data_IF_895498726823
#
_entry.id   IF_895498726823
#
_cell.length_a   1.000
_cell.length_b   1.000
_cell.length_c   1.000
_cell.angle_alpha   90.00
_cell.angle_beta   90.00
_cell.angle_gamma   90.00
#
_symmetry.space_group_name_H-M   'P 1'
#
loop_
_entity.id
_entity.type
_entity.pdbx_description
1 polymer ?
#
# COMPACT_ATOMS: atom_id res chain seq x y z
N UNK A 1 12.90 4.18 -19.12
CA UNK A 1 11.59 5.26 -18.95
C UNK A 1 11.83 5.79 -17.41
N UNK A 2 11.92 7.16 -17.46
CA UNK A 2 12.19 8.51 -16.27
C UNK A 2 10.52 7.72 -15.03
N UNK A 3 10.82 8.02 -14.04
CA UNK A 3 9.62 7.36 -12.67
C UNK A 3 9.35 9.17 -13.35
N UNK A 4 8.37 9.44 -13.54
CA UNK A 4 7.52 10.81 -13.79
C UNK A 4 6.91 10.60 -12.16
N UNK A 5 7.01 11.54 -11.42
CA UNK A 5 6.59 11.92 -10.43
C UNK A 5 5.69 13.54 -10.41
N UNK A 6 4.23 13.73 -10.03
CA UNK A 6 3.66 14.81 -9.49
C UNK A 6 3.39 15.08 -8.15
N UNK A 7 3.75 16.47 -7.88
CA UNK A 7 3.55 16.81 -6.30
C UNK A 7 2.66 17.85 -6.65
N UNK A 8 1.16 17.60 -5.69
CA UNK A 8 -0.28 18.27 -5.80
C UNK A 8 0.05 19.00 -4.27
N UNK A 9 -0.24 20.35 -3.99
CA UNK A 9 -0.47 20.27 -2.84
C UNK A 9 0.22 19.74 -1.57
N UNK A 10 1.22 19.26 -1.34
CA UNK A 10 1.89 18.59 -0.48
C UNK A 10 2.02 16.95 -0.95
N UNK A 11 1.30 16.50 -1.76
CA UNK A 11 1.57 15.43 -1.74
C UNK A 11 2.54 14.74 -3.18
N UNK A 12 3.46 13.45 -2.64
CA UNK A 12 4.34 13.36 -4.05
C UNK A 12 3.65 11.87 -4.81
N UNK A 13 2.84 11.78 -6.10
CA UNK A 13 2.64 10.62 -6.47
C UNK A 13 3.50 10.26 -7.31
N UNK A 14 4.06 8.94 -7.44
CA UNK A 14 4.06 8.66 -9.09
C UNK A 14 3.34 8.20 -9.84
N UNK A 15 3.70 7.78 -10.90
CA UNK A 15 3.38 7.40 -12.45
C UNK A 15 2.73 5.89 -11.93
N UNK A 16 3.61 5.48 -11.38
CA UNK A 16 3.85 3.82 -11.65
C UNK A 16 5.13 3.15 -11.55
N UNK A 17 5.86 2.31 -11.63
CA UNK A 17 7.20 1.30 -11.92
C UNK A 17 6.57 -0.12 -12.07
N UNK A 18 8.01 -0.99 -12.67
CA UNK A 18 7.84 -1.98 -13.08
C UNK A 18 7.68 -3.24 -11.95
N UNK A 19 7.30 -2.88 -10.68
CA UNK A 19 6.29 -3.76 -9.83
C UNK A 19 4.98 -3.26 -9.79
N UNK A 20 4.81 -2.19 -10.40
CA UNK A 20 3.22 -2.11 -10.28
C UNK A 20 2.74 -1.02 -11.75
N UNK A 21 3.20 -1.75 -13.05
CA UNK A 21 3.24 -0.56 -14.15
C UNK A 21 2.35 0.85 -14.31
N UNK A 22 1.78 1.10 -14.68
CA UNK A 22 0.86 2.51 -15.00
C UNK A 22 0.10 2.47 -13.76
N UNK A 23 0.26 1.80 -13.00
CA UNK A 23 -0.44 2.22 -11.61
C UNK A 23 0.16 3.24 -10.58
N UNK A 24 -0.95 4.79 -10.87
CA UNK A 24 -0.55 5.08 -9.73
C UNK A 24 -0.18 5.33 -8.26
N UNK A 25 0.69 5.65 -7.57
CA UNK A 25 1.00 5.32 -5.78
C UNK A 25 1.38 6.62 -5.26
N UNK A 26 1.00 6.39 -3.90
CA UNK A 26 1.57 7.10 -3.02
C UNK A 26 1.95 6.57 -1.94
N UNK A 27 3.25 6.64 -1.23
CA UNK A 27 4.22 6.39 -0.68
C UNK A 27 4.65 6.94 0.92
N UNK A 28 4.68 6.35 1.71
CA UNK A 28 4.94 6.87 3.28
C UNK A 28 6.65 6.42 3.45
N UNK A 29 6.86 7.26 4.09
CA UNK A 29 8.21 6.59 5.10
C UNK A 29 8.15 5.65 5.70
N UNK A 30 8.84 4.15 5.08
CA UNK A 30 9.27 3.24 5.18
C UNK A 30 9.65 3.19 6.95
N UNK A 31 9.54 2.18 7.42
CA UNK A 31 9.77 1.84 9.36
C UNK A 31 9.01 3.05 10.40
N UNK A 32 9.00 4.39 9.59
CA UNK A 32 8.52 5.53 10.76
C UNK A 32 7.42 5.71 10.49
N UNK A 33 6.35 5.17 9.10
CA UNK A 33 5.49 5.01 9.49
C UNK A 33 4.42 3.63 9.39
N UNK A 34 5.10 2.55 9.71
CA UNK A 34 4.93 1.30 9.99
C UNK A 34 4.66 0.82 11.61
N UNK A 35 3.54 0.09 11.96
CA UNK A 35 3.69 -0.81 13.29
C UNK A 35 4.45 -0.98 13.57
N UNK A 36 4.69 -0.23 15.65
CA UNK A 36 5.73 -0.78 16.12
C UNK A 36 6.16 -2.18 16.46
N UNK A 37 7.41 -1.74 16.16
CA UNK A 37 7.52 -4.12 16.33
C UNK A 37 7.53 -4.76 15.23
N UNK A 38 7.23 -4.14 14.00
CA UNK A 38 7.25 -4.81 12.50
C UNK A 38 8.27 -5.49 12.44
N UNK A 39 8.39 -7.06 12.00
CA UNK A 39 9.21 -8.04 12.11
C UNK A 39 10.38 -7.51 10.76
N UNK A 40 9.47 -6.97 9.81
CA UNK A 40 10.47 -6.56 8.53
C UNK A 40 11.39 -5.19 8.62
N UNK A 41 11.35 -4.95 9.62
CA UNK A 41 12.14 -3.35 9.79
C UNK A 41 13.31 -3.69 9.41
N UNK A 42 14.37 -4.55 10.26
CA UNK A 42 15.65 -4.99 9.46
C UNK A 42 15.95 -5.55 8.63
N UNK A 43 14.85 -5.78 7.71
CA UNK A 43 15.25 -6.40 6.18
C UNK A 43 13.92 -5.95 5.37
N UNK A 44 13.67 -4.30 5.65
CA UNK A 44 12.38 -4.21 4.65
C UNK A 44 13.08 -3.41 3.78
N UNK A 45 12.57 -4.12 1.97
CA UNK A 45 12.75 -4.41 0.70
C UNK A 45 13.02 -2.33 0.46
N UNK A 46 12.09 -1.83 1.43
CA UNK A 46 11.69 -0.32 1.36
C UNK A 46 12.86 0.46 1.62
N UNK A 47 13.14 0.24 2.51
CA UNK A 47 14.26 0.95 3.20
C UNK A 47 15.96 0.66 1.50
N UNK A 48 15.77 -0.89 2.01
CA UNK A 48 16.60 -0.80 0.47
C UNK A 48 16.54 -0.04 -0.83
N UNK A 49 15.39 -0.35 -1.06
CA UNK A 49 15.05 1.20 -2.25
C UNK A 49 14.94 2.52 -1.73
N UNK A 50 14.72 2.58 -0.73
CA UNK A 50 15.06 4.71 -0.03
C UNK A 50 16.95 4.71 -0.23
N UNK A 51 17.51 4.02 -0.30
CA UNK A 51 19.00 3.80 0.18
C UNK A 51 19.59 4.11 -1.60
N UNK A 52 18.90 3.16 -2.28
CA UNK A 52 19.37 3.15 -3.60
C UNK A 52 18.67 4.04 -4.68
N UNK A 53 17.95 4.70 -4.46
CA UNK A 53 17.35 5.82 -5.27
C UNK A 53 16.87 6.88 -4.24
N UNK A 54 17.80 8.01 -3.98
CA UNK A 54 17.62 9.19 -3.48
C UNK A 54 16.32 10.49 -3.81
N UNK A 55 15.88 10.04 -4.67
CA UNK A 55 14.44 10.58 -5.16
C UNK A 55 13.35 10.27 -4.45
N UNK A 56 12.91 8.59 -4.46
CA UNK A 56 12.28 7.92 -3.66
C UNK A 56 12.06 8.08 -2.37
N UNK A 57 13.50 8.17 -1.67
CA UNK A 57 13.40 8.52 -0.83
C UNK A 57 12.70 9.75 0.07
N UNK A 58 12.96 11.19 -0.77
CA UNK A 58 12.64 12.42 -0.88
C UNK A 58 11.34 12.44 -0.50
N UNK A 59 10.50 11.90 -1.75
CA UNK A 59 9.28 12.01 -1.96
C UNK A 59 8.49 11.19 -0.98
N UNK A 60 9.23 10.06 -0.12
CA UNK A 60 8.57 9.67 0.76
C UNK A 60 8.48 9.97 2.36
N UNK A 61 9.60 10.73 2.19
CA UNK A 61 10.04 11.53 3.76
C UNK A 61 9.39 12.94 3.65
N UNK A 62 9.37 13.69 2.27
CA UNK A 62 7.90 14.98 2.12
C UNK A 62 6.47 13.92 2.31
N UNK A 63 6.25 13.04 1.91
CA UNK A 63 4.62 12.96 2.12
C UNK A 63 4.35 12.39 3.61
N UNK A 64 5.44 11.79 4.55
CA UNK A 64 5.52 11.69 5.71
C UNK A 64 5.32 12.81 6.32
N UNK A 65 6.37 13.56 6.39
CA UNK A 65 6.33 14.92 6.91
C UNK A 65 4.79 15.02 6.56
N UNK A 66 4.16 15.63 5.45
CA UNK A 66 3.29 16.15 4.85
C UNK A 66 1.82 15.86 5.79
N UNK A 67 1.70 14.73 5.53
CA UNK A 67 0.56 13.68 6.46
C UNK A 67 0.64 13.94 7.54
N UNK A 68 1.46 14.03 8.23
CA UNK A 68 1.69 14.03 9.88
C UNK A 68 1.51 15.83 10.62
N UNK A 69 2.40 16.52 9.30
CA UNK A 69 2.01 18.43 9.98
C UNK A 69 1.00 19.20 9.23
N UNK A 70 0.57 18.58 8.46
CA UNK A 70 -0.72 18.75 7.39
C UNK A 70 -1.23 17.90 6.69
N UNK A 71 -2.00 17.31 7.10
CA UNK A 71 -3.43 16.08 6.64
C UNK A 71 -4.17 16.73 5.69
N UNK A 72 -4.39 17.75 6.15
CA UNK A 72 -5.44 18.22 5.09
C UNK A 72 -5.15 18.38 3.72
N UNK A 73 -3.63 19.32 3.79
CA UNK A 73 -3.12 19.62 2.86
C UNK A 73 -2.85 18.45 1.58
N UNK A 74 -1.68 17.30 2.14
CA UNK A 74 -1.53 16.22 1.70
C UNK A 74 -2.94 15.17 0.86
N UNK A 75 -3.89 15.63 1.73
CA UNK A 75 -4.53 14.30 1.23
C UNK A 75 -5.99 15.00 -0.03
N UNK A 76 -5.48 16.33 0.29
CA UNK A 76 -6.27 17.56 -0.92
C UNK A 76 -5.45 17.30 -2.20
N UNK A 77 -3.95 17.23 -2.15
CA UNK A 77 -3.03 16.48 -3.34
C UNK A 77 -3.34 15.32 -3.75
N UNK A 78 -3.97 14.86 -3.12
CA UNK A 78 -4.19 13.17 -3.84
C UNK A 78 -5.57 13.27 -4.17
N UNK A 79 -6.87 13.90 -3.52
CA UNK A 79 -7.97 14.41 -4.33
C UNK A 79 -7.99 15.21 -5.72
N UNK A 80 -6.94 16.05 -5.77
CA UNK A 80 -6.28 16.68 -6.95
C UNK A 80 -6.08 16.15 -8.33
N UNK A 81 -5.31 15.09 -7.41
CA UNK A 81 -4.66 14.17 -8.80
C UNK A 81 -5.55 13.44 -9.11
N UNK A 82 -6.22 12.56 -8.69
CA UNK A 82 -7.30 11.47 -8.47
C UNK A 82 -8.74 12.53 -9.65
N UNK A 83 -8.81 13.50 -9.52
CA UNK A 83 -10.12 14.27 -10.30
C UNK A 83 -8.95 14.65 -11.41
N UNK A 84 -7.85 15.25 -11.46
CA UNK A 84 -7.46 15.67 -12.76
C UNK A 84 -7.20 14.37 -13.85
N UNK A 85 -6.67 13.22 -13.42
CA UNK A 85 -5.98 12.47 -13.56
C UNK A 85 -7.26 11.39 -14.07
N UNK A 86 -8.20 10.45 -13.32
CA UNK A 86 -9.29 9.96 -13.28
C UNK A 86 -8.53 8.11 -13.26
N UNK A 87 -7.36 7.95 -12.56
CA UNK A 87 -6.69 6.72 -12.82
C UNK A 87 -7.84 5.59 -12.55
N UNK A 88 -8.06 4.11 -13.56
CA UNK A 88 -8.70 3.40 -12.92
C UNK A 88 -8.06 2.59 -11.69
N UNK A 89 -6.74 2.63 -11.23
CA UNK A 89 -6.45 2.36 -10.29
C UNK A 89 -5.19 3.13 -9.61
N UNK A 90 -5.63 2.61 -7.95
CA UNK A 90 -4.66 3.78 -7.29
C UNK A 90 -4.09 2.88 -6.23
N UNK A 91 -2.73 2.58 -6.25
CA UNK A 91 -2.04 2.20 -5.21
C UNK A 91 -1.41 2.64 -3.72
N UNK A 92 -2.36 2.64 -2.24
CA UNK A 92 -1.71 3.06 -1.01
C UNK A 92 -0.93 1.73 -0.55
N UNK A 93 0.13 1.73 0.45
CA UNK A 93 1.00 2.37 0.13
C UNK A 93 1.91 1.37 -0.81
N UNK A 94 3.01 1.23 -1.46
CA UNK A 94 4.13 1.30 -2.55
C UNK A 94 5.49 1.06 -1.19
N UNK A 95 5.34 1.62 -0.51
CA UNK A 95 6.33 1.80 0.75
C UNK A 95 5.78 2.51 1.40
N UNK A 96 6.17 2.46 3.18
CA UNK A 96 5.71 2.08 4.69
C UNK A 96 4.54 1.61 4.24
N UNK A 97 3.60 1.81 5.38
CA UNK A 97 2.11 1.44 5.82
C UNK A 97 1.07 2.35 6.43
N UNK A 98 -0.25 1.87 6.67
CA UNK A 98 -0.90 2.47 7.05
C UNK A 98 -0.86 3.13 9.01
N UNK A 99 -0.44 4.53 9.02
CA UNK A 99 -0.12 4.70 10.30
C UNK A 99 -1.29 4.21 11.31
N UNK A 100 -2.35 4.93 11.41
CA UNK A 100 -2.97 4.89 12.66
C UNK A 100 -4.63 4.86 11.60
N UNK A 101 -6.04 4.81 12.63
CA UNK A 101 -7.30 4.65 12.10
C UNK A 101 -7.77 6.13 11.58
N UNK A 102 -7.60 7.10 11.81
CA UNK A 102 -7.61 8.49 11.29
C UNK A 102 -7.18 9.01 9.59
N UNK A 103 -5.50 7.96 9.85
CA UNK A 103 -5.42 7.51 8.23
C UNK A 103 -6.10 6.81 7.31
N UNK A 104 -7.03 5.53 8.06
CA UNK A 104 -7.57 5.15 7.42
C UNK A 104 -9.11 5.55 6.98
N UNK A 105 -9.59 6.28 8.03
CA UNK A 105 -10.79 6.71 7.76
C UNK A 105 -11.19 7.42 6.69
N UNK A 106 -9.80 8.38 6.48
CA UNK A 106 -9.56 9.40 5.07
C UNK A 106 -8.98 8.75 3.72
N UNK A 107 -8.59 7.48 3.68
CA UNK A 107 -8.53 6.82 2.71
C UNK A 107 -10.12 6.18 2.10
N UNK A 108 -10.77 5.47 3.20
CA UNK A 108 -12.03 5.18 3.30
C UNK A 108 -13.35 6.17 2.54
N UNK A 109 -12.57 7.89 3.20
CA UNK A 109 -13.69 9.35 2.59
C UNK A 109 -13.35 9.11 1.11
N UNK A 110 -12.13 9.40 0.95
CA UNK A 110 -11.29 9.43 -0.47
C UNK A 110 -11.81 7.93 -1.66
N UNK A 111 -11.97 6.93 -0.98
CA UNK A 111 -12.61 6.00 -1.87
C UNK A 111 -13.88 6.68 -2.28
N UNK A 112 -14.83 6.50 -1.33
CA UNK A 112 -16.14 7.26 -1.85
C UNK A 112 -16.64 8.22 -2.26
N UNK A 113 -15.26 9.09 -2.61
CA UNK A 113 -16.02 10.35 -3.16
C UNK A 113 -15.28 10.23 -4.62
N UNK A 114 -14.44 9.35 -4.43
CA UNK A 114 -13.81 8.42 -6.39
C UNK A 114 -14.62 7.03 -6.29
N UNK A 115 -15.83 7.18 -7.05
CA UNK A 115 -16.02 5.32 -6.91
C UNK A 115 -15.65 4.49 -7.77
N UNK A 116 -15.61 5.32 -9.20
CA UNK A 116 -14.92 4.78 -10.29
C UNK A 116 -13.19 4.05 -9.97
N UNK A 117 -12.86 4.61 -9.22
CA UNK A 117 -11.14 4.24 -9.18
C UNK A 117 -11.09 3.31 -7.98
N UNK A 118 -10.30 2.22 -8.58
CA UNK A 118 -9.95 0.92 -7.96
C UNK A 118 -9.00 1.18 -6.82
N UNK A 119 -8.97 1.90 -5.55
CA UNK A 119 -7.89 1.72 -4.85
C UNK A 119 -7.40 0.30 -3.74
N UNK A 120 -6.37 0.09 -3.79
CA UNK A 120 -5.09 -1.22 -3.34
C UNK A 120 -4.56 -0.97 -1.54
N UNK A 121 -4.47 -1.15 -0.65
CA UNK A 121 -3.39 -0.93 0.16
C UNK A 121 -3.17 -2.76 0.64
N UNK A 122 -1.76 -2.97 0.74
CA UNK A 122 -1.52 -3.79 1.68
C UNK A 122 -0.70 -3.14 3.11
N UNK A 123 -1.17 -3.95 3.84
CA UNK A 123 -0.70 -3.47 5.58
C UNK A 123 -0.58 -4.40 6.59
N UNK A 124 0.56 -4.20 7.53
CA UNK A 124 1.21 -5.00 8.52
C UNK A 124 0.04 -4.25 10.13
N UNK A 125 -0.18 -3.20 9.55
CA UNK A 125 -1.44 -2.49 10.78
C UNK A 125 -2.23 -3.58 10.83
N UNK A 126 -2.44 -4.54 11.55
CA UNK A 126 -4.01 -5.72 11.70
C UNK A 126 -4.69 -4.97 12.99
N UNK A 127 -4.32 -3.91 13.56
CA UNK A 127 -4.88 -3.03 14.96
C UNK A 127 -5.75 -2.43 13.95
N UNK A 128 -5.64 -2.15 13.22
CA UNK A 128 -6.82 -0.91 12.39
C UNK A 128 -8.72 -1.80 12.64
N UNK A 129 -9.05 -0.80 12.44
CA UNK A 129 -11.01 -1.15 12.00
C UNK A 129 -10.49 -1.01 10.86
N UNK A 130 -11.48 -1.88 10.16
CA UNK A 130 -11.82 -2.20 9.12
C UNK A 130 -13.02 -1.86 8.41
N UNK A 131 -13.69 -1.88 9.55
CA UNK A 131 -15.33 -2.32 8.79
C UNK A 131 -15.94 -1.07 8.64
N UNK A 132 -16.82 -1.08 7.56
CA UNK A 132 -17.40 -0.03 6.64
C UNK A 132 -16.65 0.60 5.38
N UNK A 133 -15.31 -0.55 5.47
CA UNK A 133 -14.53 -0.16 3.98
C UNK A 133 -15.30 0.21 3.18
N UNK A 134 -15.22 0.92 1.71
CA UNK A 134 -16.05 0.87 0.69
C UNK A 134 -15.80 0.24 -0.44
N UNK A 135 -16.39 -0.23 -1.26
CA UNK A 135 -16.52 -1.70 -1.86
C UNK A 135 -14.96 -1.73 -2.72
N UNK A 136 -14.37 -0.07 -3.36
CA UNK A 136 -13.71 0.08 -4.38
C UNK A 136 -12.56 -0.15 -3.57
N UNK A 137 -11.76 -0.01 -2.14
CA UNK A 137 -11.05 0.26 -1.66
C UNK A 137 -10.39 -1.10 -1.15
N UNK A 138 -9.38 -1.96 -1.79
CA UNK A 138 -9.26 -3.08 -1.15
C UNK A 138 -7.86 -3.03 -0.18
N UNK A 139 -8.39 -4.11 0.75
CA UNK A 139 -7.22 -4.02 1.92
C UNK A 139 -6.47 -5.46 2.41
N UNK A 140 -5.06 -5.97 2.12
CA UNK A 140 -5.10 -6.80 1.69
C UNK A 140 -4.03 -7.03 3.15
N UNK A 141 -4.36 -8.08 4.61
CA UNK A 141 -3.26 -7.85 5.29
C UNK A 141 -2.06 -8.82 4.88
N UNK A 142 -0.89 -8.21 5.13
CA UNK A 142 0.34 -8.31 4.78
C UNK A 142 0.88 -9.30 5.68
N UNK A 143 0.91 -10.81 5.64
CA UNK A 143 1.50 -11.67 6.54
C UNK A 143 3.13 -11.42 6.48
N UNK A 144 4.01 -11.98 7.60
CA UNK A 144 5.55 -12.35 7.37
C UNK A 144 5.65 -13.49 8.85
N UNK A 145 6.59 -14.38 8.28
CA UNK A 145 7.04 -15.31 9.10
C UNK A 145 6.56 -15.28 10.39
N UNK A 146 5.70 -15.83 11.44
CA UNK A 146 5.54 -15.36 12.71
C UNK A 146 4.68 -14.16 13.33
N UNK A 147 4.30 -13.16 12.05
CA UNK A 147 3.21 -11.87 12.15
C UNK A 147 2.22 -12.01 11.37
N UNK A 148 0.90 -11.79 12.14
CA UNK A 148 -0.07 -11.79 11.42
C UNK A 148 -1.63 -11.97 11.72
N UNK A 149 -2.76 -11.84 12.01
CA UNK A 149 -3.62 -11.72 12.51
C UNK A 149 -4.45 -12.62 11.52
N UNK A 150 -4.55 -14.03 11.54
CA UNK A 150 -5.33 -14.92 10.96
C UNK A 150 -6.43 -15.21 10.92
N UNK A 151 -7.20 -14.60 11.90
CA UNK A 151 -8.57 -14.69 12.43
C UNK A 151 -9.68 -13.72 12.00
N UNK A 152 -8.96 -12.58 11.11
CA UNK A 152 -9.34 -11.35 10.69
C UNK A 152 -9.67 -11.80 8.86
N UNK A 153 -11.52 -11.68 9.12
CA UNK A 153 -11.76 -12.51 7.45
C UNK A 153 -11.38 -11.52 6.36
N UNK A 154 -10.27 -11.23 6.01
CA UNK A 154 -9.92 -10.20 4.78
C UNK A 154 -8.67 -11.11 4.06
N UNK A 155 -8.83 -10.55 2.81
CA UNK A 155 -7.48 -11.85 2.04
C UNK A 155 -6.25 -11.17 2.61
N UNK A 156 -5.21 -11.91 2.33
CA UNK A 156 -3.97 -11.97 2.72
C UNK A 156 -2.90 -11.99 1.71
N UNK A 157 -2.24 -11.10 1.79
CA UNK A 157 -0.56 -11.41 1.30
C UNK A 157 0.31 -12.15 1.85
N UNK A 158 1.09 -13.07 1.48
CA UNK A 158 1.87 -14.23 2.42
C UNK A 158 3.28 -14.06 1.65
N UNK A 159 4.40 -13.32 2.82
CA UNK A 159 5.64 -13.41 2.22
C UNK A 159 6.29 -14.38 2.46
N UNK A 160 6.91 -15.43 1.72
CA UNK A 160 7.65 -16.80 1.96
C UNK A 160 8.97 -16.31 1.79
N UNK A 161 9.43 -17.22 2.39
CA UNK A 161 11.37 -17.11 2.35
C UNK A 161 11.77 -18.53 2.91
N UNK A 162 10.94 -19.61 2.37
CA UNK A 162 11.34 -20.67 3.52
C UNK A 162 10.40 -21.09 4.68
N UNK A 163 9.99 -20.26 5.40
CA UNK A 163 10.18 -20.21 7.21
C UNK A 163 8.49 -20.11 7.11
N UNK A 164 8.04 -19.21 6.33
CA UNK A 164 6.41 -19.67 6.19
C UNK A 164 5.26 -20.67 6.61
N UNK A 165 4.81 -21.18 7.29
CA UNK A 165 4.28 -21.98 7.34
C UNK A 165 2.41 -22.04 7.47
N UNK A 166 1.96 -21.13 7.53
CA UNK A 166 0.96 -20.53 7.32
C UNK A 166 0.34 -20.13 6.35
N UNK A 167 0.49 -20.28 4.95
CA UNK A 167 0.30 -20.00 4.06
C UNK A 167 -0.74 -21.36 3.05
N UNK A 168 -2.00 -21.15 3.22
CA UNK A 168 -3.42 -21.83 2.56
C UNK A 168 -2.70 -22.29 1.17
N UNK A 169 -2.78 -23.78 1.34
CA UNK A 169 -3.06 -24.60 -0.03
C UNK A 169 -3.56 -23.55 -1.06
N UNK A 170 -4.72 -23.23 -1.15
CA UNK A 170 -5.47 -22.39 -1.87
C UNK A 170 -4.89 -20.77 -2.12
N UNK A 171 -4.09 -20.64 -1.70
CA UNK A 171 -3.22 -19.15 -2.12
C UNK A 171 -2.73 -19.07 -3.28
N UNK A 172 -2.92 -18.06 -4.01
CA UNK A 172 -2.46 -18.16 -5.57
C UNK A 172 -0.99 -17.59 -4.92
N UNK A 173 0.03 -18.24 -5.93
CA UNK A 173 1.34 -17.34 -6.38
C UNK A 173 1.15 -16.10 -7.32
N UNK A 174 1.70 -15.06 -6.65
CA UNK A 174 1.88 -13.68 -6.89
C UNK A 174 3.80 -13.83 -7.94
N UNK A 175 2.98 -13.62 -9.48
CA UNK A 175 4.32 -13.49 -10.58
C UNK A 175 5.08 -12.60 -10.41
N UNK A 176 4.75 -11.60 -9.15
CA UNK A 176 5.78 -10.35 -9.06
C UNK A 176 5.71 -9.07 -10.12
N UNK A 177 4.46 -9.30 -11.12
CA UNK A 177 4.03 -8.45 -12.07
C UNK A 177 2.49 -7.67 -11.94
N UNK A 178 1.82 -6.58 -11.25
CA UNK A 178 1.04 -6.24 -11.33
C UNK A 178 0.60 -5.97 -12.89
N UNK A 179 1.34 -5.78 -13.74
CA UNK A 179 0.66 -5.77 -15.18
C UNK A 179 -0.14 -6.04 -15.67
N UNK A 180 -0.09 -7.52 -15.60
CA UNK A 180 -0.72 -8.78 -16.35
C UNK A 180 -1.51 -9.01 -15.14
N UNK A 181 -1.99 -8.98 -14.14
CA UNK A 181 -2.27 -10.17 -12.55
C UNK A 181 -3.69 -8.95 -12.35
N UNK A 182 -3.42 -7.54 -11.61
CA UNK A 182 -4.23 -6.99 -11.11
C UNK A 182 -5.23 -7.44 -10.02
N UNK A 183 -5.09 -9.08 -9.50
CA UNK A 183 -6.07 -9.76 -8.92
C UNK A 183 -5.74 -8.98 -7.65
N UNK A 184 -5.10 -8.48 -6.75
CA UNK A 184 -4.84 -8.04 -5.51
C UNK A 184 -5.89 -6.77 -5.77
N UNK A 185 -6.53 -5.99 -6.51
CA UNK A 185 -7.79 -4.96 -6.37
C UNK A 185 -9.02 -5.94 -6.33
N UNK A 186 -9.32 -7.31 -5.85
CA UNK A 186 -10.62 -7.51 -6.75
C UNK A 186 -10.55 -8.69 -4.78
N UNK A 187 -9.67 -9.49 -4.88
CA UNK A 187 -9.60 -10.93 -3.63
C UNK A 187 -10.54 -10.20 -2.76
N UNK A 188 -11.27 -11.43 -2.33
CA UNK A 188 -12.49 -11.30 -1.37
C UNK A 188 -11.48 -11.96 -0.02
N UNK A 189 -12.54 -11.70 0.86
CA UNK A 189 -12.09 -12.29 2.31
C UNK A 189 -12.48 -13.54 2.03
N UNK A 190 -11.18 -14.59 2.31
CA UNK A 190 -10.20 -16.16 2.36
C UNK A 190 -9.83 -16.06 1.32
N UNK A 191 -9.61 -15.35 0.30
CA UNK A 191 -8.69 -15.65 -1.10
C UNK A 191 -7.13 -14.70 -0.66
N UNK A 192 -6.50 -15.49 -0.64
CA UNK A 192 -4.80 -15.23 -0.32
C UNK A 192 -3.82 -15.37 -1.49
N UNK A 193 -2.65 -14.43 -1.42
CA UNK A 193 -1.87 -14.46 -2.06
C UNK A 193 -0.58 -14.79 -1.47
N UNK A 194 0.47 -15.33 -2.00
CA UNK A 194 1.81 -15.29 -1.35
C UNK A 194 2.49 -14.61 -3.01
N UNK A 195 3.87 -14.46 -2.15
CA UNK A 195 4.86 -14.14 -2.76
C UNK A 195 6.19 -14.64 -2.37
N UNK A 196 7.11 -14.56 -2.98
CA UNK A 196 8.85 -14.84 -2.58
C UNK A 196 9.38 -13.31 -2.35
N UNK A 197 10.01 -13.85 -1.13
CA UNK A 197 10.54 -12.43 -0.53
C UNK A 197 11.63 -11.73 -1.85
N UNK A 198 11.65 -10.95 -1.62
CA UNK A 198 12.94 -9.90 -2.74
C UNK A 198 13.94 -9.47 -1.81
#
# INVERSE_FOLDING_TARGET
MKYRSVTLAGATIAHGNHKVADCPNVSLLPIASCPRGVPCAGQCYDVKACRMYPTVKRARQRNWKAARTNPAAYFAGIRQYLAKYQPEYFRWHVGGDIPDQAYYRTMCAIAREFPDVYFLAFTKNHKLDFRGRPQNLNIVLSMWPGWGNSRKRMPRAWMQDGSESRIPDSAIQCSGSCEHCGICWFLKAGQDVWFKKH
#
